data_IF_808866370157
#
_entry.id   IF_808866370157
#
_cell.length_a   1.000
_cell.length_b   1.000
_cell.length_c   1.000
_cell.angle_alpha   90.00
_cell.angle_beta   90.00
_cell.angle_gamma   90.00
#
_symmetry.space_group_name_H-M   'P 1'
#
loop_
_entity.id
_entity.type
_entity.pdbx_description
1 polymer ?
#
# COMPACT_ATOMS: atom_id res chain seq x y z
N UNK A 1 -15.41 -0.71 -32.73
CA UNK A 1 -15.62 -0.24 -30.95
C UNK A 1 -16.51 -0.88 -30.49
N UNK A 2 -16.15 -2.21 -29.86
CA UNK A 2 -16.79 -3.16 -29.11
C UNK A 2 -17.98 -2.57 -28.17
N UNK A 3 -19.16 -3.31 -28.56
CA UNK A 3 -20.38 -2.75 -27.05
C UNK A 3 -19.82 -3.07 -25.86
N UNK A 4 -18.76 -4.20 -25.40
CA UNK A 4 -18.16 -3.90 -24.34
C UNK A 4 -16.91 -2.73 -24.07
N UNK A 5 -16.59 -2.18 -25.11
CA UNK A 5 -15.87 -0.64 -24.92
C UNK A 5 -17.24 0.27 -24.39
N UNK A 6 -18.07 0.21 -24.82
CA UNK A 6 -18.78 1.48 -24.83
C UNK A 6 -19.68 1.21 -23.53
N UNK A 7 -19.83 0.42 -23.10
CA UNK A 7 -20.88 -0.07 -21.91
C UNK A 7 -19.57 0.00 -20.71
N UNK A 8 -18.12 -0.34 -20.58
CA UNK A 8 -17.31 0.23 -20.11
C UNK A 8 -17.50 1.63 -19.42
N UNK A 9 -16.93 2.67 -20.88
CA UNK A 9 -16.73 3.48 -20.22
C UNK A 9 -17.78 4.31 -20.17
N UNK A 10 -19.36 4.03 -20.25
CA UNK A 10 -20.74 4.67 -19.47
C UNK A 10 -20.60 4.26 -18.22
N UNK A 11 -20.37 2.92 -17.72
CA UNK A 11 -20.39 2.46 -16.36
C UNK A 11 -18.71 3.36 -15.62
N UNK A 12 -17.97 3.93 -16.13
CA UNK A 12 -16.97 4.66 -15.38
C UNK A 12 -17.22 6.14 -15.45
N UNK A 13 -17.94 6.53 -16.78
CA UNK A 13 -18.32 8.11 -16.65
C UNK A 13 -19.50 8.17 -15.14
N UNK A 14 -20.46 7.20 -15.38
CA UNK A 14 -21.61 7.19 -14.33
C UNK A 14 -20.85 6.73 -12.92
N UNK A 15 -19.96 6.12 -12.68
CA UNK A 15 -19.27 5.89 -11.63
C UNK A 15 -18.83 6.81 -11.12
N UNK A 16 -17.95 7.76 -11.82
CA UNK A 16 -17.28 9.07 -11.74
C UNK A 16 -18.04 10.39 -11.52
N UNK A 17 -19.32 10.56 -11.96
CA UNK A 17 -20.43 11.00 -11.40
C UNK A 17 -21.20 10.83 -10.47
N UNK A 18 -21.38 9.63 -9.76
CA UNK A 18 -22.08 9.16 -8.90
C UNK A 18 -20.68 9.89 -7.43
N UNK A 19 -19.18 9.23 -7.44
CA UNK A 19 -18.09 9.73 -6.58
C UNK A 19 -18.47 10.94 -6.64
N UNK A 20 -18.17 12.22 -7.44
CA UNK A 20 -18.55 13.40 -7.47
C UNK A 20 -19.58 13.91 -6.82
N UNK A 21 -21.28 13.36 -6.91
CA UNK A 21 -22.25 13.75 -6.15
C UNK A 21 -22.25 13.51 -4.78
N UNK A 22 -21.74 12.49 -4.41
CA UNK A 22 -21.33 12.03 -3.05
C UNK A 22 -20.18 12.68 -2.13
N UNK A 23 -19.18 12.99 -2.75
CA UNK A 23 -17.96 13.84 -2.28
C UNK A 23 -17.17 14.44 -3.54
N UNK A 24 -17.15 16.08 -3.89
CA UNK A 24 -15.65 16.13 -4.66
C UNK A 24 -15.09 15.88 -4.60
N UNK A 25 -14.01 15.19 -3.90
CA UNK A 25 -13.00 15.00 -3.13
C UNK A 25 -12.47 13.47 -3.81
N UNK A 26 -13.83 12.59 -3.48
CA UNK A 26 -13.61 11.50 -4.27
C UNK A 26 -13.12 11.07 -5.79
N UNK A 27 -13.68 12.30 -6.45
CA UNK A 27 -13.08 12.51 -7.73
C UNK A 27 -11.31 12.87 -7.90
N UNK A 28 -11.23 13.09 -7.38
CA UNK A 28 -9.45 13.78 -6.55
C UNK A 28 -8.65 12.73 -6.04
N UNK A 29 -9.01 11.24 -6.78
CA UNK A 29 -8.47 10.21 -5.58
C UNK A 29 -7.11 10.28 -6.37
N UNK A 30 -6.54 10.89 -5.76
CA UNK A 30 -4.91 10.46 -5.67
C UNK A 30 -4.18 9.36 -5.30
N UNK A 31 -3.53 8.82 -5.95
CA UNK A 31 -2.60 7.85 -5.67
C UNK A 31 -1.95 8.07 -3.98
N UNK A 32 -1.89 8.85 -4.00
CA UNK A 32 -1.37 9.70 -2.71
C UNK A 32 -2.17 9.59 -1.33
N UNK A 33 -3.60 9.44 -1.68
CA UNK A 33 -4.46 8.96 -0.96
C UNK A 33 -4.58 7.96 -0.27
N UNK A 34 -3.96 6.72 -1.13
CA UNK A 34 -3.69 5.33 -1.08
C UNK A 34 -2.82 5.33 0.13
N UNK A 35 -1.61 5.65 0.33
CA UNK A 35 -0.45 5.69 1.22
C UNK A 35 -1.41 5.71 2.59
N UNK A 36 -2.01 6.54 2.72
CA UNK A 36 -3.06 7.62 3.47
C UNK A 36 -4.23 6.14 4.48
N UNK A 37 -4.77 5.38 3.37
CA UNK A 37 -5.45 4.32 3.80
C UNK A 37 -4.74 3.55 3.99
N UNK A 38 -3.53 2.96 3.79
CA UNK A 38 -3.09 1.59 4.68
C UNK A 38 -2.06 2.53 5.66
N UNK A 39 -2.39 2.31 6.95
CA UNK A 39 -1.89 2.99 8.03
C UNK A 39 -0.58 2.35 8.34
N UNK A 40 0.01 3.00 8.92
CA UNK A 40 1.62 2.34 9.61
C UNK A 40 0.75 1.36 10.59
N UNK A 41 1.59 0.15 10.44
CA UNK A 41 0.94 -0.81 11.77
C UNK A 41 1.98 -0.79 12.94
N UNK A 42 1.05 -0.76 13.96
CA UNK A 42 2.33 -0.59 15.22
C UNK A 42 2.85 -1.85 15.75
N UNK A 43 3.58 -1.07 16.75
CA UNK A 43 5.14 -2.36 16.18
C UNK A 43 4.45 -3.60 17.07
N UNK A 44 3.78 -3.60 17.96
CA UNK A 44 3.59 -5.37 18.38
C UNK A 44 2.61 -5.92 17.46
N UNK A 45 2.25 -5.35 16.44
CA UNK A 45 1.72 -6.58 15.22
C UNK A 45 2.79 -6.54 13.82
N UNK A 46 3.70 -5.89 14.01
CA UNK A 46 4.65 -5.97 12.92
C UNK A 46 5.27 -7.15 13.85
N UNK A 47 5.68 -6.56 15.13
CA UNK A 47 6.42 -8.46 15.15
C UNK A 47 5.67 -9.54 14.97
N UNK A 48 3.99 -9.45 15.41
CA UNK A 48 3.11 -11.04 15.37
C UNK A 48 3.04 -11.24 14.17
N UNK A 49 3.52 -9.82 12.98
CA UNK A 49 3.15 -10.46 11.75
C UNK A 49 4.64 -11.24 10.77
N UNK A 50 5.18 -10.14 11.07
CA UNK A 50 6.65 -9.97 10.37
C UNK A 50 7.80 -10.38 11.23
N UNK A 51 7.51 -10.34 12.49
CA UNK A 51 8.51 -10.91 13.80
C UNK A 51 9.00 -11.98 13.71
N UNK A 52 9.57 -12.50 15.28
CA UNK A 52 9.68 -13.92 15.39
C UNK A 52 8.98 -14.37 16.77
N UNK A 53 7.53 -13.56 16.71
CA UNK A 53 6.51 -13.66 17.95
C UNK A 53 5.96 -15.38 17.64
N UNK A 54 6.07 -15.92 16.40
CA UNK A 54 5.42 -17.10 16.27
C UNK A 54 6.89 -17.89 15.55
N UNK A 55 8.18 -17.37 15.53
CA UNK A 55 9.33 -18.03 14.90
C UNK A 55 10.42 -17.23 16.00
N UNK A 56 11.07 -18.40 16.92
CA UNK A 56 11.67 -17.86 17.86
C UNK A 56 13.38 -17.34 17.39
N UNK A 57 13.69 -18.43 16.26
CA UNK A 57 14.52 -18.70 15.61
C UNK A 57 14.93 -17.73 14.67
N UNK A 58 13.59 -16.48 14.08
CA UNK A 58 13.17 -16.30 12.95
C UNK A 58 13.89 -14.86 13.21
N UNK A 59 14.06 -13.87 12.04
CA UNK A 59 14.49 -12.76 12.14
C UNK A 59 13.27 -11.57 12.23
N UNK A 60 13.74 -11.19 13.85
CA UNK A 60 12.75 -10.32 14.19
C UNK A 60 12.13 -8.98 13.42
N UNK A 61 10.97 -7.92 13.44
CA UNK A 61 10.50 -7.23 12.52
C UNK A 61 11.33 -6.19 11.58
N UNK A 62 12.38 -6.16 12.91
CA UNK A 62 13.42 -4.93 12.17
C UNK A 62 14.11 -5.05 11.02
N UNK A 63 15.20 -6.27 11.42
CA UNK A 63 15.71 -7.32 10.58
C UNK A 63 15.45 -7.21 8.89
N UNK A 64 14.10 -8.00 9.51
CA UNK A 64 12.77 -8.34 8.30
C UNK A 64 12.75 -7.60 7.29
N UNK A 65 12.38 -6.35 7.69
CA UNK A 65 11.55 -5.21 7.08
C UNK A 65 13.21 -4.52 6.26
N UNK A 66 13.89 -4.24 7.38
CA UNK A 66 15.76 -3.87 6.04
C UNK A 66 15.70 -4.88 5.40
N UNK A 67 15.64 -5.92 4.69
CA UNK A 67 15.66 -6.95 4.08
C UNK A 67 14.98 -6.84 3.33
N UNK A 68 13.43 -6.54 3.21
CA UNK A 68 12.91 -6.55 2.38
C UNK A 68 12.54 -5.07 1.42
N UNK A 69 13.73 -4.31 2.37
CA UNK A 69 13.53 -2.95 1.46
C UNK A 69 14.39 -3.19 0.51
N UNK A 70 15.92 -3.57 1.01
CA UNK A 70 16.50 -4.29 -0.29
C UNK A 70 16.44 -5.31 -1.31
N UNK A 71 15.10 -5.91 -0.89
CA UNK A 71 14.57 -6.55 -2.16
C UNK A 71 13.77 -5.96 -3.07
N UNK A 72 13.15 -4.77 -2.30
CA UNK A 72 12.67 -3.83 -3.04
C UNK A 72 13.36 -3.00 -3.79
N UNK A 73 14.26 -2.08 -3.58
CA UNK A 73 15.30 -1.83 -4.38
C UNK A 73 15.72 -2.56 -5.44
N UNK A 74 16.28 -3.49 -5.35
CA UNK A 74 16.85 -4.89 -5.93
C UNK A 74 15.80 -5.12 -7.01
N UNK A 75 14.52 -4.52 -6.91
CA UNK A 75 13.53 -5.00 -8.07
C UNK A 75 13.01 -4.09 -9.13
N UNK A 76 14.06 -2.48 -8.76
CA UNK A 76 13.93 -1.58 -9.34
C UNK A 76 12.30 -0.81 -9.60
N UNK A 77 12.26 0.45 -10.30
CA UNK A 77 11.41 1.20 -10.54
C UNK A 77 9.46 0.95 -9.94
N UNK A 78 9.22 -0.05 -9.95
CA UNK A 78 7.76 -0.26 -9.92
C UNK A 78 7.76 -0.50 -8.29
N UNK A 79 8.46 -0.88 -7.45
CA UNK A 79 8.72 -0.56 -5.81
C UNK A 79 8.16 0.40 -5.39
N UNK A 80 7.87 1.67 -5.67
CA UNK A 80 8.40 2.87 -5.33
C UNK A 80 7.13 2.56 -4.23
N UNK A 81 5.90 2.66 -4.52
CA UNK A 81 5.05 2.91 -3.11
C UNK A 81 5.36 1.95 -2.05
N UNK A 82 5.75 0.72 -2.63
CA UNK A 82 6.18 -0.42 -1.61
C UNK A 82 6.88 -0.13 -0.29
N UNK A 83 8.29 0.32 -1.15
CA UNK A 83 9.03 0.98 -0.85
C UNK A 83 9.37 2.19 0.64
N UNK A 84 8.03 3.32 -0.06
CA UNK A 84 7.78 4.01 1.24
C UNK A 84 7.19 3.69 2.06
N UNK A 85 6.14 2.66 2.08
CA UNK A 85 5.26 2.21 3.04
C UNK A 85 6.52 1.19 3.69
N UNK A 86 7.33 0.19 3.14
CA UNK A 86 8.12 -0.31 4.08
C UNK A 86 9.22 0.18 5.13
N UNK A 87 9.35 1.04 4.53
CA UNK A 87 10.44 2.53 5.57
C UNK A 87 9.72 3.08 6.04
N UNK A 88 8.37 3.25 6.09
CA UNK A 88 7.43 3.55 7.97
C UNK A 88 7.73 2.92 8.21
N UNK A 89 6.91 1.76 8.15
CA UNK A 89 7.28 0.51 8.79
C UNK A 89 8.33 -0.04 9.83
N UNK A 90 9.42 0.51 8.84
CA UNK A 90 10.84 0.18 9.56
C UNK A 90 11.19 0.99 10.67
N UNK A 91 10.98 2.31 10.27
CA UNK A 91 10.80 3.60 11.33
C UNK A 91 10.24 3.29 12.59
N UNK A 92 8.80 2.79 12.36
CA UNK A 92 8.07 2.02 13.77
C UNK A 92 8.77 1.25 14.30
N UNK A 93 9.18 0.30 13.16
CA UNK A 93 9.83 -1.02 14.88
C UNK A 93 11.27 -0.53 15.07
N UNK A 94 11.38 0.58 15.02
CA UNK A 94 12.95 1.07 15.78
C UNK A 94 14.03 1.02 14.45
N UNK A 95 13.79 0.80 13.21
CA UNK A 95 15.08 0.69 12.35
C UNK A 95 15.94 1.82 12.36
#
# INVERSE_FOLDING_TARGET
>A
MSDFAKTYTQMLEQGAAMARAMNPALAEFTPEGLDKLFPTMPKDWMEAVFGNAFNPDGLDAKTRLLVTIAGLVAAGATAQPQIALTVRHAREAGA
#
